data_IF_366342122042
#
_entry.id   IF_366342122042
#
_cell.length_a   1.000
_cell.length_b   1.000
_cell.length_c   1.000
_cell.angle_alpha   90.00
_cell.angle_beta   90.00
_cell.angle_gamma   90.00
#
_symmetry.space_group_name_H-M   'P 1'
#
loop_
_entity.id
_entity.type
_entity.pdbx_description
1 polymer ?
#
# COMPACT_ATOMS: atom_id res chain seq x y z
N UNK A 1 50.40 2.98 -28.68
CA UNK A 1 49.52 2.24 -28.26
C UNK A 1 49.96 1.84 -26.53
N UNK A 2 48.83 2.24 -25.83
CA UNK A 2 48.82 1.38 -24.20
C UNK A 2 48.14 2.21 -23.79
N UNK A 3 46.55 1.42 -23.49
CA UNK A 3 45.56 2.38 -23.08
C UNK A 3 45.56 2.31 -21.36
N UNK A 4 45.53 3.39 -20.67
CA UNK A 4 45.38 3.63 -19.25
C UNK A 4 43.73 3.91 -18.95
N UNK A 5 42.98 3.26 -18.79
CA UNK A 5 41.82 3.29 -19.02
C UNK A 5 41.82 3.57 -17.44
N UNK A 6 40.97 4.56 -17.03
CA UNK A 6 41.11 4.88 -15.60
C UNK A 6 39.49 4.19 -14.50
N UNK A 7 39.38 3.10 -14.05
CA UNK A 7 38.51 2.55 -13.63
C UNK A 7 37.86 3.63 -12.33
N UNK A 8 37.25 4.80 -12.66
CA UNK A 8 36.82 5.86 -11.70
C UNK A 8 35.41 6.25 -12.14
N UNK A 9 34.91 5.96 -13.00
CA UNK A 9 33.23 5.90 -12.98
C UNK A 9 32.19 5.26 -12.19
N UNK A 10 33.10 3.93 -11.71
CA UNK A 10 31.55 3.30 -11.25
C UNK A 10 31.52 3.10 -10.05
N UNK A 11 32.59 3.35 -9.21
CA UNK A 11 32.43 3.37 -7.72
C UNK A 11 31.86 4.99 -7.18
N UNK A 12 31.95 5.70 -7.75
CA UNK A 12 31.17 7.05 -7.70
C UNK A 12 29.59 7.00 -7.95
N UNK A 13 29.66 6.58 -8.98
CA UNK A 13 28.06 6.42 -9.85
C UNK A 13 26.93 4.79 -8.52
N UNK A 14 27.94 4.07 -8.34
CA UNK A 14 27.53 2.85 -7.37
C UNK A 14 27.51 3.56 -5.63
N UNK A 15 28.29 4.49 -5.72
CA UNK A 15 28.01 5.03 -4.16
C UNK A 15 26.69 6.13 -3.81
N UNK A 16 26.42 6.67 -5.10
CA UNK A 16 25.02 7.96 -5.35
C UNK A 16 23.94 6.96 -5.52
N UNK A 17 23.91 5.93 -6.19
CA UNK A 17 22.91 4.68 -6.32
C UNK A 17 22.35 4.02 -4.53
N UNK A 18 23.63 4.10 -3.76
CA UNK A 18 22.94 3.74 -2.43
C UNK A 18 22.35 4.57 -1.35
N UNK A 19 22.47 6.09 -1.93
CA UNK A 19 21.18 7.10 -0.96
C UNK A 19 20.40 7.07 -1.60
N UNK A 20 19.48 5.50 -1.51
CA UNK A 20 17.91 5.15 -1.21
C UNK A 20 18.22 4.73 0.39
N UNK A 21 18.26 5.27 1.15
CA UNK A 21 17.86 5.03 2.73
C UNK A 21 17.06 6.45 3.41
N UNK A 22 16.00 6.32 3.15
CA UNK A 22 14.39 7.09 3.51
C UNK A 22 13.56 6.36 2.66
N UNK A 23 13.34 5.33 3.18
CA UNK A 23 12.06 4.41 3.23
C UNK A 23 11.35 4.99 4.69
N UNK A 24 10.46 6.25 4.39
CA UNK A 24 10.21 6.79 5.31
C UNK A 24 8.79 5.85 5.86
N UNK A 25 9.26 5.51 7.05
CA UNK A 25 8.56 4.33 8.01
C UNK A 25 7.01 5.36 7.23
N UNK A 26 6.44 3.98 7.11
CA UNK A 26 4.58 4.74 7.08
C UNK A 26 3.93 4.07 8.82
N UNK A 27 3.96 5.91 8.96
CA UNK A 27 3.28 5.62 10.70
C UNK A 27 2.03 5.48 10.35
N UNK A 28 1.34 5.28 11.57
CA UNK A 28 0.16 4.68 12.56
C UNK A 28 -0.80 5.55 11.44
N UNK A 29 -0.95 6.93 11.59
CA UNK A 29 -1.71 8.13 10.88
C UNK A 29 -1.37 7.83 10.09
N UNK A 30 -0.60 7.98 8.99
CA UNK A 30 -0.56 7.57 7.80
C UNK A 30 -1.03 6.11 7.27
N UNK A 31 -0.84 5.31 7.96
CA UNK A 31 -1.77 4.01 7.30
C UNK A 31 -3.14 3.87 7.49
N UNK A 32 -3.48 4.20 8.56
CA UNK A 32 -5.51 4.85 8.64
C UNK A 32 -5.71 5.58 7.78
N UNK A 33 -5.27 6.66 7.41
CA UNK A 33 -5.49 7.05 6.66
C UNK A 33 -5.81 6.86 5.23
N UNK A 34 -4.77 5.87 4.88
CA UNK A 34 -4.61 5.14 3.79
C UNK A 34 -5.74 4.23 3.89
N UNK A 35 -5.86 3.35 4.55
CA UNK A 35 -6.35 2.46 4.78
C UNK A 35 -7.76 2.26 4.54
N UNK A 36 -8.68 3.18 5.19
CA UNK A 36 -9.81 3.83 5.33
C UNK A 36 -10.50 3.99 3.71
N UNK A 37 -9.88 5.02 2.96
CA UNK A 37 -10.13 4.56 1.66
C UNK A 37 -10.08 3.75 0.92
N UNK A 38 -8.79 2.92 0.92
CA UNK A 38 -8.80 1.37 0.25
C UNK A 38 -9.94 0.73 0.50
N UNK A 39 -10.61 0.04 2.23
CA UNK A 39 -11.67 -0.57 2.42
C UNK A 39 -12.64 0.26 1.82
N UNK A 40 -13.25 1.56 1.96
CA UNK A 40 -14.16 1.96 1.13
C UNK A 40 -13.86 1.49 -0.08
N UNK A 41 -12.81 1.50 -1.08
CA UNK A 41 -12.72 1.39 -2.15
C UNK A 41 -13.37 -0.32 -2.87
N UNK A 42 -13.00 -1.08 -2.22
CA UNK A 42 -13.63 -2.42 -1.70
C UNK A 42 -14.79 -2.65 -2.08
N UNK A 43 -15.42 -1.97 -0.52
CA UNK A 43 -16.60 -2.01 -0.66
C UNK A 43 -17.86 -1.22 -2.03
N UNK A 44 -17.34 -0.06 -2.31
CA UNK A 44 -17.47 0.59 -3.76
C UNK A 44 -17.77 -0.54 -4.99
N UNK A 45 -16.45 -1.42 -5.08
CA UNK A 45 -16.01 -2.22 -6.28
C UNK A 45 -17.15 -3.68 -6.18
N UNK A 46 -17.34 -3.65 -4.97
CA UNK A 46 -18.64 -4.79 -5.26
C UNK A 46 -19.63 -4.28 -5.33
N UNK A 47 -19.97 -2.99 -4.65
CA UNK A 47 -21.41 -2.68 -5.36
C UNK A 47 -21.50 -2.72 -6.73
N UNK A 48 -20.84 -2.44 -7.69
CA UNK A 48 -20.70 -1.77 -8.80
C UNK A 48 -20.23 -3.65 -9.59
N UNK A 49 -20.39 -4.80 -8.74
CA UNK A 49 -19.99 -5.36 -9.32
C UNK A 49 -20.87 -6.71 -9.76
N UNK A 50 -21.26 -7.19 -10.95
CA UNK A 50 -22.70 -7.94 -11.48
C UNK A 50 -22.40 -9.32 -11.29
N UNK A 51 -22.07 -9.81 -10.29
CA UNK A 51 -22.03 -11.14 -9.60
C UNK A 51 -22.69 -11.94 -9.31
N UNK A 52 -22.46 -13.29 -9.86
CA UNK A 52 -23.82 -14.79 -9.71
C UNK A 52 -23.49 -15.58 -9.43
N UNK A 53 -21.89 -15.92 -9.19
CA UNK A 53 -21.41 -17.23 -8.59
C UNK A 53 -21.85 -17.23 -6.75
N UNK A 54 -22.34 -18.37 -6.46
CA UNK A 54 -23.18 -17.80 -5.09
C UNK A 54 -21.81 -17.90 -3.88
N UNK A 55 -20.32 -18.73 -4.12
CA UNK A 55 -19.41 -19.37 -3.37
C UNK A 55 -18.89 -17.26 -3.41
N UNK A 56 -18.63 -16.89 -4.94
CA UNK A 56 -18.39 -15.14 -4.93
C UNK A 56 -19.10 -14.61 -4.39
N UNK A 57 -20.41 -15.27 -4.45
CA UNK A 57 -21.20 -13.90 -3.80
C UNK A 57 -21.25 -13.79 -1.88
N UNK A 58 -21.00 -15.04 -1.40
CA UNK A 58 -20.74 -15.38 0.12
C UNK A 58 -19.50 -14.61 0.72
N UNK A 59 -18.28 -14.95 -0.43
CA UNK A 59 -17.02 -14.25 0.12
C UNK A 59 -17.14 -12.71 -0.33
N UNK A 60 -17.91 -12.32 -1.24
CA UNK A 60 -18.13 -10.89 -1.38
C UNK A 60 -18.87 -10.14 0.07
N UNK A 61 -19.92 -10.86 0.85
CA UNK A 61 -20.56 -10.50 1.84
C UNK A 61 -19.72 -10.31 3.27
N UNK A 62 -18.75 -11.71 3.51
CA UNK A 62 -18.01 -11.63 4.53
C UNK A 62 -16.69 -10.64 4.56
N UNK A 63 -16.16 -10.19 3.24
CA UNK A 63 -15.61 -9.02 3.08
C UNK A 63 -16.19 -7.98 3.28
N UNK A 64 -17.42 -7.66 2.70
CA UNK A 64 -17.70 -6.05 3.07
C UNK A 64 -17.78 -6.19 4.36
N UNK A 65 -18.69 -7.01 5.48
CA UNK A 65 -19.04 -6.85 6.41
C UNK A 65 -17.61 -6.89 7.26
N UNK A 66 -16.24 -7.17 7.29
CA UNK A 66 -15.20 -7.13 7.80
C UNK A 66 -14.49 -5.98 7.72
N UNK A 67 -14.65 -5.22 6.16
CA UNK A 67 -13.81 -3.72 6.23
C UNK A 67 -14.75 -2.84 6.56
N UNK A 68 -16.06 -3.05 6.70
CA UNK A 68 -16.99 -2.26 7.43
C UNK A 68 -16.80 -1.93 9.11
N UNK A 69 -16.85 -3.07 9.53
CA UNK A 69 -15.88 -3.21 11.12
C UNK A 69 -14.36 -2.46 10.76
N UNK A 70 -13.66 -2.85 10.32
CA UNK A 70 -12.64 -2.20 10.38
C UNK A 70 -12.23 -0.76 9.76
N UNK A 71 -13.44 -0.51 9.32
CA UNK A 71 -12.78 1.33 8.74
C UNK A 71 -13.71 1.78 10.29
N UNK A 72 -14.91 0.93 10.85
CA UNK A 72 -14.88 1.84 12.52
C UNK A 72 -14.07 1.63 12.79
N UNK A 73 -13.25 0.42 13.42
CA UNK A 73 -12.07 0.58 14.20
C UNK A 73 -10.95 1.64 13.93
N UNK A 74 -10.96 1.90 12.62
CA UNK A 74 -9.38 2.69 11.89
C UNK A 74 -10.26 4.35 12.30
N UNK A 75 -10.97 4.16 12.22
CA UNK A 75 -11.59 6.00 12.14
C UNK A 75 -11.74 6.27 13.94
N UNK A 76 -12.09 5.72 14.76
CA UNK A 76 -12.06 5.52 16.40
C UNK A 76 -10.51 5.72 16.41
N UNK A 77 -9.22 4.46 16.08
CA UNK A 77 -7.72 5.19 16.42
C UNK A 77 -7.41 6.17 15.67
N UNK A 78 -7.83 6.57 14.20
CA UNK A 78 -7.06 7.87 13.95
C UNK A 78 -7.90 9.06 14.78
N UNK A 79 -9.16 9.04 15.63
CA UNK A 79 -9.97 10.15 16.25
C UNK A 79 -8.74 10.40 17.51
N UNK A 80 -8.02 9.37 17.88
CA UNK A 80 -7.50 9.30 18.81
C UNK A 80 -5.77 9.82 19.05
N UNK A 81 -5.54 9.95 17.63
CA UNK A 81 -4.43 10.67 17.35
C UNK A 81 -4.16 11.87 16.92
#
# INVERSE_FOLDING_TARGET
MAMAQTPFSGVLVFAISFRHAGQTAVGDTEFLRSMIPHHSGAILMRQQASLTDREVLGLCAEIVSSQEREIARMTVLLARR
#
